data_IF_017600766400
#
_entry.id   IF_017600766400
#
_cell.length_a   1.000
_cell.length_b   1.000
_cell.length_c   1.000
_cell.angle_alpha   90.00
_cell.angle_beta   90.00
_cell.angle_gamma   90.00
#
_symmetry.space_group_name_H-M   'P 1'
#
loop_
_entity.id
_entity.type
_entity.pdbx_description
1 polymer ?
#
# COMPACT_ATOMS: atom_id res chain seq x y z
N UNK A 1 15.14 23.53 -15.76
CA UNK A 1 16.43 23.00 -16.58
C UNK A 1 17.10 24.41 -16.92
N UNK A 2 17.22 25.10 -16.10
CA UNK A 2 18.37 26.53 -16.14
C UNK A 2 18.04 27.20 -17.83
N UNK A 3 16.84 27.41 -18.49
CA UNK A 3 16.90 28.18 -19.51
C UNK A 3 15.97 29.21 -18.91
N UNK A 4 16.79 30.38 -18.27
CA UNK A 4 16.09 31.54 -17.64
C UNK A 4 15.38 32.66 -18.41
N UNK A 5 16.40 32.65 -19.33
CA UNK A 5 15.81 33.86 -20.49
C UNK A 5 14.81 32.93 -21.58
N UNK A 6 13.98 31.70 -21.37
CA UNK A 6 13.49 31.54 -22.25
C UNK A 6 12.00 32.37 -22.51
N UNK A 7 12.23 32.38 -24.20
CA UNK A 7 10.48 33.08 -24.48
C UNK A 7 9.66 31.92 -25.47
N UNK A 8 8.38 32.22 -24.76
CA UNK A 8 7.44 31.18 -24.96
C UNK A 8 6.06 31.84 -25.76
N UNK A 9 6.27 32.01 -26.73
CA UNK A 9 5.26 32.42 -27.81
C UNK A 9 3.92 31.56 -27.72
N UNK A 10 2.99 31.53 -27.79
CA UNK A 10 1.40 31.04 -27.72
C UNK A 10 0.60 31.39 -29.18
N UNK A 11 1.10 30.25 -29.78
CA UNK A 11 0.68 30.54 -31.79
C UNK A 11 -1.05 29.50 -31.34
N UNK A 12 -2.16 30.46 -32.10
CA UNK A 12 -3.60 29.98 -32.23
C UNK A 12 -3.81 29.83 -32.99
N UNK A 13 -3.95 28.22 -33.39
CA UNK A 13 -4.55 28.19 -35.11
C UNK A 13 -6.16 27.43 -35.04
N UNK A 14 -6.67 28.36 -35.69
CA UNK A 14 -8.22 27.97 -35.36
C UNK A 14 -8.53 27.78 -36.80
N UNK A 15 -9.12 25.83 -36.61
CA UNK A 15 -10.13 25.62 -38.33
C UNK A 15 -11.27 25.57 -37.47
N UNK A 16 -12.07 25.77 -38.44
CA UNK A 16 -13.41 25.84 -38.06
C UNK A 16 -13.96 25.66 -36.29
N UNK A 17 -14.17 24.84 -36.07
CA UNK A 17 -14.55 24.95 -34.78
C UNK A 17 -14.06 24.13 -33.94
N UNK A 18 -12.52 23.94 -34.07
CA UNK A 18 -11.16 23.24 -33.23
C UNK A 18 -10.30 24.27 -33.09
N UNK A 19 -9.37 24.29 -32.07
CA UNK A 19 -8.35 25.36 -31.84
C UNK A 19 -7.48 24.51 -31.25
N UNK A 20 -6.33 24.64 -32.09
CA UNK A 20 -4.53 23.87 -31.90
C UNK A 20 -4.14 25.36 -31.39
N UNK A 21 -3.57 24.79 -30.38
CA UNK A 21 -2.58 26.30 -29.43
C UNK A 21 -1.36 25.13 -29.85
N UNK A 22 -0.33 26.03 -29.94
CA UNK A 22 1.29 25.98 -30.74
C UNK A 22 1.92 26.81 -29.62
N UNK A 23 2.82 26.37 -28.44
CA UNK A 23 3.33 26.83 -27.87
C UNK A 23 4.97 26.82 -28.81
N UNK A 24 5.64 27.92 -29.02
CA UNK A 24 7.11 28.07 -29.67
C UNK A 24 8.22 28.48 -28.47
N UNK A 25 9.04 27.93 -28.45
CA UNK A 25 9.89 27.95 -27.06
C UNK A 25 11.00 28.29 -27.83
N UNK A 26 11.70 29.53 -27.12
CA UNK A 26 12.94 30.03 -27.52
C UNK A 26 13.92 29.72 -26.36
N UNK A 27 14.63 28.70 -26.11
CA UNK A 27 15.28 28.51 -25.05
C UNK A 27 16.20 29.22 -24.59
N UNK A 28 17.05 29.74 -25.49
CA UNK A 28 18.67 30.49 -25.44
C UNK A 28 19.29 29.27 -24.47
N UNK A 29 20.91 29.88 -23.89
CA UNK A 29 21.72 29.04 -23.66
C UNK A 29 21.39 28.66 -22.25
N UNK A 30 21.63 27.90 -21.53
CA UNK A 30 20.80 27.22 -19.98
C UNK A 30 22.30 27.76 -19.12
N UNK A 31 21.57 28.00 -17.66
CA UNK A 31 22.81 28.62 -17.07
C UNK A 31 23.46 27.47 -16.18
N UNK A 32 24.51 27.05 -15.73
CA UNK A 32 25.30 26.41 -14.85
C UNK A 32 26.08 26.88 -13.94
N UNK A 33 26.01 26.14 -12.96
CA UNK A 33 26.15 25.80 -11.32
C UNK A 33 28.03 26.30 -11.60
N UNK A 34 28.57 27.31 -11.17
CA UNK A 34 29.83 27.76 -11.51
C UNK A 34 30.43 27.14 -9.98
N UNK A 35 30.10 28.04 -8.87
CA UNK A 35 30.51 27.60 -7.36
C UNK A 35 29.66 27.35 -6.34
N UNK A 36 29.71 26.37 -5.32
CA UNK A 36 28.45 25.82 -4.84
C UNK A 36 28.93 26.22 -3.27
N UNK A 37 28.51 27.05 -2.29
CA UNK A 37 28.85 27.33 -0.81
C UNK A 37 27.83 26.84 -0.12
N UNK A 38 28.44 26.75 1.17
CA UNK A 38 27.02 26.53 2.24
C UNK A 38 27.06 27.17 3.51
N UNK A 39 26.38 27.79 3.60
CA UNK A 39 25.97 28.45 5.25
C UNK A 39 25.68 28.69 6.05
N UNK A 40 25.89 27.32 6.44
CA UNK A 40 25.25 26.83 7.78
C UNK A 40 25.96 27.03 9.05
N UNK A 41 25.33 27.90 9.95
CA UNK A 41 25.69 28.36 11.02
C UNK A 41 25.82 26.99 12.72
N UNK A 42 24.80 26.26 12.46
CA UNK A 42 24.87 25.25 13.18
C UNK A 42 25.94 24.16 13.09
N UNK A 43 26.58 23.68 13.72
CA UNK A 43 27.93 22.72 13.53
C UNK A 43 27.31 21.48 14.00
N UNK A 44 26.60 21.23 14.33
CA UNK A 44 25.95 19.68 14.24
C UNK A 44 25.11 19.65 12.87
N UNK A 45 24.31 20.45 12.27
CA UNK A 45 23.62 20.68 11.01
C UNK A 45 24.71 20.38 10.08
N UNK A 46 25.24 21.45 9.78
CA UNK A 46 26.91 21.14 9.43
C UNK A 46 27.55 20.12 9.17
N UNK A 47 27.99 19.47 10.18
CA UNK A 47 28.46 17.97 10.38
C UNK A 47 27.69 16.97 9.58
N UNK A 48 26.02 16.90 9.80
CA UNK A 48 25.69 15.71 9.31
C UNK A 48 25.42 16.42 7.44
N UNK A 49 25.45 17.34 7.38
CA UNK A 49 25.70 17.82 5.30
C UNK A 49 27.18 17.10 4.76
N UNK A 50 28.16 17.83 6.27
CA UNK A 50 29.67 17.16 5.73
C UNK A 50 29.97 15.50 5.34
N UNK A 51 29.01 14.54 6.42
CA UNK A 51 28.85 13.21 6.29
C UNK A 51 28.15 12.82 4.78
N UNK A 52 27.49 13.74 4.35
CA UNK A 52 26.15 13.06 3.39
C UNK A 52 26.31 14.06 2.04
N UNK A 53 27.43 14.24 1.89
CA UNK A 53 27.76 15.24 0.94
C UNK A 53 28.30 14.01 -0.52
N UNK A 54 28.38 12.83 -0.15
CA UNK A 54 28.37 11.78 -1.39
C UNK A 54 27.01 12.32 -2.04
N UNK A 55 25.91 12.17 -1.20
CA UNK A 55 24.44 11.91 -1.81
C UNK A 55 23.31 12.97 -2.01
N UNK A 56 24.61 14.64 -2.24
CA UNK A 56 23.95 15.96 -2.29
C UNK A 56 23.81 15.68 -4.36
N UNK A 57 22.69 16.38 -4.24
CA UNK A 57 22.11 16.45 -5.97
C UNK A 57 22.75 17.57 -6.10
N UNK A 58 23.28 18.34 -5.75
CA UNK A 58 23.65 19.75 -6.16
C UNK A 58 25.39 19.09 -6.37
N UNK A 59 26.04 19.89 -7.44
CA UNK A 59 27.40 19.77 -8.05
C UNK A 59 27.52 20.63 -8.81
N UNK A 60 28.63 21.52 -8.63
CA UNK A 60 29.48 22.11 -9.62
C UNK A 60 29.61 22.11 -11.25
N UNK A 61 29.49 22.60 -12.12
CA UNK A 61 28.89 22.38 -13.60
C UNK A 61 27.92 21.41 -13.76
N UNK A 62 26.58 21.86 -12.87
CA UNK A 62 24.96 21.11 -12.88
C UNK A 62 24.45 22.49 -13.72
N UNK A 63 23.36 21.65 -14.47
CA UNK A 63 22.80 22.92 -15.11
C UNK A 63 21.40 23.67 -13.81
N UNK A 64 21.93 24.87 -13.80
CA UNK A 64 20.80 25.53 -12.71
C UNK A 64 19.31 24.91 -13.09
N UNK A 65 19.20 24.28 -12.16
CA UNK A 65 17.63 23.74 -11.68
C UNK A 65 16.40 24.01 -11.00
N UNK A 66 16.07 24.64 -10.78
CA UNK A 66 15.41 25.35 -9.31
C UNK A 66 14.36 23.45 -9.06
N UNK A 67 13.90 22.76 -9.25
CA UNK A 67 13.73 21.37 -9.49
C UNK A 67 14.66 20.44 -8.34
N UNK A 68 15.54 20.54 -9.26
CA UNK A 68 16.93 20.07 -8.66
C UNK A 68 17.19 20.34 -6.88
N UNK A 69 16.90 22.16 -7.21
CA UNK A 69 17.56 22.60 -5.74
C UNK A 69 16.28 22.38 -4.45
N UNK A 70 15.28 22.16 -5.01
CA UNK A 70 13.78 21.66 -4.27
C UNK A 70 13.94 20.79 -3.72
N UNK A 71 14.52 19.57 -4.61
CA UNK A 71 14.86 17.92 -4.40
C UNK A 71 15.36 18.25 -3.27
N UNK A 72 16.60 19.15 -3.49
CA UNK A 72 18.04 18.74 -2.28
C UNK A 72 17.30 19.45 -1.16
N UNK A 73 16.71 20.52 -1.17
CA UNK A 73 16.02 20.95 0.02
C UNK A 73 14.86 19.87 0.60
N UNK A 74 14.56 19.30 0.38
CA UNK A 74 13.56 18.10 0.88
C UNK A 74 14.07 17.07 1.08
N UNK A 75 15.29 16.78 0.50
CA UNK A 75 16.60 15.70 0.79
C UNK A 75 17.17 16.03 2.35
N UNK A 76 17.60 17.35 2.33
CA UNK A 76 18.29 17.73 3.46
C UNK A 76 16.91 17.35 4.71
N UNK A 77 15.78 17.79 4.52
CA UNK A 77 14.59 18.24 4.97
C UNK A 77 14.29 16.80 6.21
N UNK A 78 13.92 15.47 4.77
CA UNK A 78 13.94 14.37 5.12
C UNK A 78 15.18 13.85 5.88
N UNK A 79 16.36 14.18 5.88
CA UNK A 79 17.37 13.67 6.55
C UNK A 79 17.81 13.98 7.85
N UNK A 80 17.21 15.45 8.21
CA UNK A 80 16.71 16.05 9.70
C UNK A 80 15.61 15.24 10.55
N UNK A 81 14.87 15.45 9.67
CA UNK A 81 13.51 14.81 10.71
C UNK A 81 14.53 13.31 10.91
N UNK A 82 14.98 12.86 10.38
CA UNK A 82 15.25 11.35 10.38
C UNK A 82 16.13 11.39 11.99
N UNK A 83 16.99 12.31 11.98
CA UNK A 83 17.87 12.54 12.69
C UNK A 83 17.26 13.37 14.18
N UNK A 84 15.96 13.31 14.11
CA UNK A 84 15.71 13.97 15.47
C UNK A 84 14.95 15.54 15.58
N UNK A 85 15.30 15.98 14.41
CA UNK A 85 15.17 17.60 14.31
C UNK A 85 13.79 17.62 13.71
N UNK A 86 12.68 17.14 14.60
CA UNK A 86 11.45 17.25 14.55
C UNK A 86 10.88 18.66 14.19
N UNK A 87 11.07 19.82 14.53
CA UNK A 87 10.61 21.23 14.31
C UNK A 87 11.30 21.37 12.51
N UNK A 88 12.08 20.82 12.43
CA UNK A 88 12.87 21.39 10.82
C UNK A 88 11.94 21.14 9.85
N UNK A 89 11.76 22.07 9.01
CA UNK A 89 11.14 22.17 7.88
C UNK A 89 11.73 22.54 6.93
N UNK A 90 11.38 22.57 5.50
CA UNK A 90 11.74 22.69 4.29
C UNK A 90 12.43 24.63 4.02
N UNK A 91 11.20 25.08 4.78
CA UNK A 91 11.28 26.49 4.39
C UNK A 91 12.72 27.16 5.27
N UNK A 92 13.37 26.39 6.45
CA UNK A 92 15.01 26.79 6.41
C UNK A 92 15.93 27.06 6.23
N UNK A 93 15.59 26.13 5.00
CA UNK A 93 16.97 26.17 3.75
C UNK A 93 16.20 27.09 2.55
N UNK A 94 17.48 27.81 2.05
CA UNK A 94 16.88 29.11 0.74
C UNK A 94 18.35 28.84 0.24
N UNK A 95 18.11 29.36 -1.08
CA UNK A 95 19.25 29.62 -1.91
C UNK A 95 19.16 31.10 -2.57
N UNK A 96 20.63 31.46 -2.70
CA UNK A 96 20.75 33.09 -3.05
C UNK A 96 21.83 32.37 -4.31
N UNK A 97 21.28 33.06 -5.05
CA UNK A 97 22.25 32.59 -6.72
C UNK A 97 22.56 34.04 -7.43
N UNK A 98 23.33 34.38 -7.35
CA UNK A 98 24.46 35.32 -7.95
C UNK A 98 24.42 34.79 -9.39
N UNK A 99 24.04 35.72 -10.38
CA UNK A 99 24.63 35.31 -11.86
C UNK A 99 26.00 35.90 -12.24
N UNK A 100 27.10 36.08 -12.46
CA UNK A 100 28.18 36.25 -13.47
C UNK A 100 28.00 36.88 -14.63
N UNK A 101 28.18 38.33 -14.28
CA UNK A 101 28.19 39.25 -15.37
C UNK A 101 28.17 38.62 -16.74
N UNK A 102 27.41 38.57 -18.17
CA UNK A 102 27.88 38.65 -19.48
C UNK A 102 28.26 36.96 -19.53
N UNK A 103 28.32 36.09 -18.44
CA UNK A 103 28.05 34.35 -18.73
C UNK A 103 26.89 33.86 -18.44
N UNK A 104 26.84 32.57 -18.67
CA UNK A 104 25.63 32.01 -18.03
C UNK A 104 26.20 30.67 -16.90
N UNK A 105 27.07 31.79 -16.23
CA UNK A 105 27.00 30.98 -14.60
C UNK A 105 26.54 31.70 -13.49
N UNK A 106 26.65 30.97 -12.43
CA UNK A 106 25.93 30.62 -11.19
C UNK A 106 26.54 30.45 -10.44
N UNK A 107 26.71 31.44 -9.17
CA UNK A 107 27.64 31.24 -8.03
C UNK A 107 25.95 30.57 -7.16
N UNK A 108 26.32 29.49 -6.25
CA UNK A 108 24.92 29.07 -5.67
C UNK A 108 25.39 29.14 -4.08
N UNK A 109 24.76 30.04 -3.56
CA UNK A 109 25.10 29.74 -2.21
C UNK A 109 23.47 28.71 -1.41
N UNK A 110 23.94 27.76 -0.30
CA UNK A 110 22.93 27.50 0.02
C UNK A 110 22.58 28.12 1.54
N UNK A 111 21.71 28.65 2.06
CA UNK A 111 21.76 29.14 3.75
C UNK A 111 20.69 27.97 4.50
N UNK A 112 21.06 28.45 5.44
CA UNK A 112 20.34 27.33 6.57
C UNK A 112 20.17 28.42 7.56
N UNK A 113 18.64 28.96 7.94
CA UNK A 113 18.47 29.79 8.43
C UNK A 113 18.24 29.25 10.15
N UNK A 114 18.46 30.44 11.05
CA UNK A 114 18.34 29.42 12.82
C UNK A 114 16.94 29.34 13.03
N UNK A 115 16.61 28.39 13.79
CA UNK A 115 15.13 28.19 14.90
C UNK A 115 14.67 29.59 15.19
N UNK A 116 13.55 30.22 15.12
CA UNK A 116 12.68 30.69 15.99
C UNK A 116 11.69 30.74 16.07
N UNK A 117 10.83 30.39 16.93
CA UNK A 117 9.33 30.00 17.61
C UNK A 117 8.69 31.57 17.06
N UNK A 118 9.02 32.75 17.36
CA UNK A 118 8.45 33.82 16.60
C UNK A 118 9.18 34.40 16.12
N UNK A 119 8.63 35.37 15.28
CA UNK A 119 9.50 36.30 14.15
C UNK A 119 10.67 37.42 15.78
N UNK A 120 10.27 37.91 16.36
CA UNK A 120 10.69 38.20 17.30
C UNK A 120 11.70 37.50 17.78
N UNK A 121 11.99 36.22 18.41
CA UNK A 121 12.90 35.60 19.46
C UNK A 121 14.18 35.50 18.80
N UNK A 122 14.98 35.51 19.65
CA UNK A 122 16.59 35.39 19.76
C UNK A 122 16.96 33.91 18.54
N UNK A 123 17.76 33.83 17.68
CA UNK A 123 18.01 32.98 16.75
C UNK A 123 18.62 31.86 17.65
N UNK A 124 18.12 30.83 17.45
CA UNK A 124 18.91 29.31 17.87
C UNK A 124 18.97 28.33 17.27
N UNK A 125 20.21 26.99 17.75
CA UNK A 125 20.09 26.39 16.79
C UNK A 125 18.83 25.29 16.62
N UNK A 126 19.10 24.72 15.99
CA UNK A 126 17.80 23.88 15.81
C UNK A 126 18.00 22.59 16.75
N UNK A 127 17.11 22.02 17.43
CA UNK A 127 17.28 21.04 18.59
C UNK A 127 16.72 19.99 18.27
N UNK A 128 17.53 18.49 18.42
CA UNK A 128 17.13 16.89 18.32
C UNK A 128 16.46 16.95 19.50
N UNK A 129 15.42 15.70 18.91
CA UNK A 129 13.86 15.71 19.75
C UNK A 129 14.07 14.20 20.31
N UNK A 130 14.02 13.88 21.59
CA UNK A 130 14.23 12.88 21.68
C UNK A 130 12.42 11.95 22.53
N UNK A 131 12.28 10.74 21.89
CA UNK A 131 10.78 10.16 22.37
C UNK A 131 10.54 10.16 23.91
N UNK A 132 9.87 10.59 24.69
CA UNK A 132 9.86 10.18 26.16
C UNK A 132 8.71 8.95 26.29
N UNK A 133 7.30 9.80 26.04
CA UNK A 133 6.15 8.61 26.38
C UNK A 133 5.58 8.26 25.14
N UNK A 134 5.24 7.26 25.05
CA UNK A 134 4.32 6.45 23.71
C UNK A 134 2.83 6.58 24.75
N UNK A 135 1.93 6.66 24.15
CA UNK A 135 0.65 6.30 24.69
C UNK A 135 -0.41 5.98 23.21
N UNK A 136 -1.25 5.45 23.63
CA UNK A 136 -2.43 4.93 22.81
C UNK A 136 -3.76 5.37 23.20
N UNK A 137 -4.70 6.07 22.59
CA UNK A 137 -5.94 5.92 22.48
C UNK A 137 -6.38 5.04 21.04
N UNK A 138 -7.33 4.03 21.66
CA UNK A 138 -8.12 3.64 20.87
C UNK A 138 -9.31 3.86 20.36
N UNK A 139 -10.13 4.76 20.98
CA UNK A 139 -11.25 5.23 21.10
C UNK A 139 -11.47 6.40 20.36
N UNK A 140 -10.45 6.99 19.80
CA UNK A 140 -10.16 8.44 18.92
C UNK A 140 -11.44 8.51 18.41
N UNK A 141 -12.71 9.67 18.45
CA UNK A 141 -13.19 10.21 17.49
C UNK A 141 -12.78 11.78 16.79
N UNK A 142 -12.66 11.90 16.13
CA UNK A 142 -11.73 13.18 14.86
C UNK A 142 -13.15 14.34 15.28
N UNK A 143 -14.07 13.87 15.18
CA UNK A 143 -15.42 14.83 15.21
C UNK A 143 -15.90 15.04 16.66
N UNK A 144 -15.90 14.33 17.26
CA UNK A 144 -16.03 15.06 18.75
C UNK A 144 -14.71 15.59 19.39
N UNK A 145 -13.58 15.48 19.23
CA UNK A 145 -12.14 15.62 19.56
C UNK A 145 -12.01 17.59 19.09
N UNK A 146 -13.01 17.64 17.78
CA UNK A 146 -12.99 18.94 17.16
C UNK A 146 -14.22 19.64 17.82
N UNK A 147 -14.97 19.13 18.23
CA UNK A 147 -16.08 19.86 18.87
C UNK A 147 -16.30 20.50 19.88
N UNK A 148 -15.76 19.07 20.88
CA UNK A 148 -15.93 19.33 22.20
C UNK A 148 -14.15 19.62 23.27
N UNK A 149 -13.07 19.45 22.68
CA UNK A 149 -11.70 19.88 22.94
C UNK A 149 -11.62 18.80 24.12
N UNK A 150 -12.54 17.82 23.83
CA UNK A 150 -12.37 16.75 24.98
C UNK A 150 -12.14 15.25 23.92
N UNK A 151 -11.12 14.10 25.05
CA UNK A 151 -11.24 13.17 24.15
C UNK A 151 -11.85 12.01 26.13
N UNK A 152 -13.24 11.44 25.42
CA UNK A 152 -13.44 10.69 26.57
C UNK A 152 -12.82 9.41 26.26
N UNK A 153 -11.99 9.23 27.62
CA UNK A 153 -11.12 8.06 28.19
C UNK A 153 -11.85 7.44 29.19
N UNK A 154 -12.30 6.09 29.26
CA UNK A 154 -13.05 6.05 30.84
C UNK A 154 -12.17 4.97 31.78
N UNK A 155 -11.24 4.03 30.69
CA UNK A 155 -10.09 3.26 31.43
C UNK A 155 -8.90 2.83 30.59
N UNK A 156 -7.97 2.24 31.41
CA UNK A 156 -6.57 2.61 30.91
C UNK A 156 -5.48 0.93 31.45
N UNK A 157 -5.10 0.69 30.64
CA UNK A 157 -4.26 -0.30 30.62
C UNK A 157 -2.83 -0.31 30.02
N UNK A 158 -2.27 -0.71 30.92
CA UNK A 158 -0.49 -0.78 31.08
C UNK A 158 -0.22 -1.74 29.97
N UNK A 159 0.39 -2.57 28.78
CA UNK A 159 1.25 -3.15 28.14
C UNK A 159 2.24 -2.77 27.90
N UNK A 160 3.79 -3.76 28.35
CA UNK A 160 5.18 -3.69 27.85
C UNK A 160 5.26 -2.05 28.15
N UNK A 161 5.14 -1.23 29.02
CA UNK A 161 5.08 -0.25 29.26
C UNK A 161 4.51 0.61 28.43
N UNK A 162 4.00 0.54 28.13
CA UNK A 162 2.78 1.50 26.85
C UNK A 162 1.51 1.74 27.76
N UNK A 163 0.97 2.77 27.85
CA UNK A 163 -0.33 3.50 28.27
C UNK A 163 -1.17 3.15 27.63
N UNK A 164 -2.32 2.40 27.55
CA UNK A 164 -3.43 2.35 26.43
C UNK A 164 -4.56 2.73 27.46
N UNK A 165 -5.64 3.65 26.17
CA UNK A 165 -6.23 4.40 26.88
C UNK A 165 -7.38 4.05 26.19
N UNK A 166 -8.57 3.72 26.43
CA UNK A 166 -10.10 3.31 25.85
C UNK A 166 -11.27 3.28 26.36
N UNK A 167 -12.11 3.68 25.43
CA UNK A 167 -13.99 4.16 26.25
C UNK A 167 -14.65 2.81 27.28
N UNK A 168 -14.74 1.94 26.41
CA UNK A 168 -15.46 0.72 26.91
C UNK A 168 -14.56 -0.67 27.20
N UNK A 169 -14.39 -1.14 25.96
CA UNK A 169 -14.10 -2.52 25.88
C UNK A 169 -12.35 -2.44 24.68
N UNK A 170 -11.26 -2.79 25.07
CA UNK A 170 -10.57 -2.79 24.09
C UNK A 170 -10.66 -3.45 22.90
N UNK A 171 -10.71 -2.99 21.58
CA UNK A 171 -11.39 -3.02 20.81
C UNK A 171 -9.92 -4.29 19.45
N UNK A 172 -8.90 -3.87 20.19
CA UNK A 172 -7.47 -4.42 19.27
C UNK A 172 -6.65 -5.01 20.68
N UNK A 173 -6.29 -6.20 20.58
CA UNK A 173 -5.50 -7.05 21.39
C UNK A 173 -4.16 -5.79 21.74
N UNK A 174 -3.59 -5.51 22.70
CA UNK A 174 -2.53 -4.84 22.92
C UNK A 174 -1.45 -5.44 22.56
N UNK A 175 -1.01 -6.47 21.83
CA UNK A 175 0.31 -6.77 21.18
C UNK A 175 0.15 -6.43 19.37
N UNK A 176 -1.14 -6.36 19.18
CA UNK A 176 -1.48 -6.07 17.89
C UNK A 176 -0.86 -4.17 17.78
N UNK A 177 -1.41 -3.66 18.87
CA UNK A 177 -1.25 -1.96 18.71
C UNK A 177 0.82 -2.07 18.87
N UNK A 178 1.42 -3.00 19.93
CA UNK A 178 2.73 -2.79 20.27
C UNK A 178 3.47 -3.20 18.65
N UNK A 179 3.30 -4.49 17.91
CA UNK A 179 3.73 -4.90 17.14
C UNK A 179 3.60 -4.10 15.69
N UNK A 180 2.73 -2.80 15.74
CA UNK A 180 2.98 -1.92 14.33
C UNK A 180 3.43 -0.90 14.32
N UNK A 181 3.71 -0.83 15.95
CA UNK A 181 4.33 0.73 16.52
C UNK A 181 6.35 0.38 15.96
N UNK A 182 6.64 1.81 15.70
CA UNK A 182 7.78 2.05 15.27
C UNK A 182 8.77 2.80 15.88
N UNK A 183 7.83 3.56 16.83
CA UNK A 183 8.24 5.19 17.47
C UNK A 183 8.50 4.51 18.93
N UNK A 184 9.70 4.41 19.24
CA UNK A 184 10.50 3.63 20.51
C UNK A 184 10.72 4.56 22.09
N UNK A 185 10.14 4.77 22.80
CA UNK A 185 10.58 5.54 23.83
C UNK A 185 11.96 5.63 24.39
N UNK A 186 12.80 6.94 24.71
CA UNK A 186 14.25 6.46 24.74
C UNK A 186 14.96 7.10 23.36
N UNK A 187 14.73 6.43 22.11
CA UNK A 187 15.11 7.46 21.21
C UNK A 187 15.31 8.36 20.34
N UNK A 188 16.02 8.68 19.46
CA UNK A 188 15.78 10.08 18.54
C UNK A 188 14.50 10.43 18.07
N UNK A 189 13.85 11.14 18.18
CA UNK A 189 12.42 11.48 16.77
C UNK A 189 12.78 10.91 15.51
N UNK A 190 12.22 10.47 14.84
CA UNK A 190 12.92 10.15 13.28
C UNK A 190 11.06 9.80 12.45
N UNK A 191 10.99 10.68 11.75
CA UNK A 191 9.96 10.64 10.63
C UNK A 191 10.08 9.48 10.12
N UNK A 192 10.67 8.73 9.85
CA UNK A 192 11.06 7.52 8.44
C UNK A 192 9.46 6.79 9.72
N UNK A 193 10.37 6.45 10.97
CA UNK A 193 9.63 5.68 12.06
C UNK A 193 7.82 5.69 12.19
N UNK A 194 8.11 7.36 11.70
CA UNK A 194 6.19 7.64 12.03
C UNK A 194 5.42 7.43 10.91
N UNK A 195 6.14 7.36 9.47
CA UNK A 195 5.82 6.93 8.54
C UNK A 195 5.16 5.43 8.55
N UNK A 196 6.23 4.78 9.34
CA UNK A 196 6.38 3.15 9.05
C UNK A 196 4.93 2.63 9.91
N UNK A 197 5.22 3.49 11.06
CA UNK A 197 3.77 3.53 11.72
C UNK A 197 2.37 3.73 11.38
N UNK A 198 2.67 5.00 10.67
CA UNK A 198 1.06 5.12 10.18
C UNK A 198 1.19 3.97 9.08
N UNK A 199 1.77 3.33 7.89
CA UNK A 199 1.55 2.77 7.42
C UNK A 199 1.39 0.68 8.09
N UNK A 200 2.00 1.36 9.15
CA UNK A 200 1.73 -0.59 9.87
C UNK A 200 0.19 -0.43 10.21
N UNK A 201 -0.06 0.61 10.79
CA UNK A 201 -2.03 0.55 11.11
C UNK A 201 -3.14 1.03 10.17
N UNK A 202 -2.41 1.83 8.93
CA UNK A 202 -3.16 1.73 7.73
C UNK A 202 -3.68 0.73 7.03
N UNK A 203 -2.62 -0.70 7.58
CA UNK A 203 -3.12 -2.07 6.89
C UNK A 203 -3.85 -3.15 7.59
N UNK A 204 -4.23 -2.18 8.95
CA UNK A 204 -5.42 -2.84 9.90
C UNK A 204 -6.81 -2.48 9.39
N UNK A 205 -7.20 -3.98 8.83
CA UNK A 205 -8.66 -3.70 8.23
C UNK A 205 -9.84 -2.99 9.23
N UNK A 206 -9.50 -3.13 10.75
CA UNK A 206 -10.16 -2.48 11.90
C UNK A 206 -10.28 -1.59 12.21
N UNK A 207 -9.15 -0.84 11.73
CA UNK A 207 -9.09 0.83 11.98
C UNK A 207 -9.78 1.56 10.44
N UNK A 208 -10.27 2.78 10.75
CA UNK A 208 -10.52 3.39 9.87
C UNK A 208 -9.67 5.07 9.59
N UNK A 209 -8.78 5.53 10.68
CA UNK A 209 -7.88 6.19 10.57
C UNK A 209 -7.07 5.93 12.01
N UNK A 210 -5.86 6.81 12.03
CA UNK A 210 -4.87 7.05 12.54
C UNK A 210 -4.35 8.09 12.62
N UNK A 211 -3.90 8.69 13.65
CA UNK A 211 -3.15 9.88 13.93
C UNK A 211 -2.28 10.00 15.11
N UNK A 212 -1.03 10.64 14.56
CA UNK A 212 -0.05 10.42 15.63
C UNK A 212 0.31 11.85 15.88
N UNK A 213 0.04 12.43 17.29
CA UNK A 213 0.43 13.85 17.39
C UNK A 213 1.75 13.84 19.08
N UNK A 214 2.54 14.65 18.51
CA UNK A 214 3.38 14.88 19.58
C UNK A 214 3.60 16.12 20.09
N UNK A 215 3.95 16.28 22.00
CA UNK A 215 3.41 17.63 22.24
C UNK A 215 5.33 17.34 23.21
N UNK A 216 5.42 18.52 23.27
CA UNK A 216 6.93 19.02 23.99
C UNK A 216 6.39 19.03 25.70
N UNK A 217 7.38 17.97 26.39
CA UNK A 217 7.13 18.40 27.69
C UNK A 217 7.64 19.69 28.07
N UNK A 218 6.93 20.22 28.92
CA UNK A 218 7.38 21.68 28.93
C UNK A 218 8.43 21.90 30.50
N UNK A 219 8.96 21.02 31.01
CA UNK A 219 9.55 21.20 32.43
C UNK A 219 11.14 20.45 31.80
N UNK A 220 11.01 20.04 31.02
CA UNK A 220 12.82 19.22 30.52
C UNK A 220 13.85 20.43 29.99
N UNK A 221 14.49 20.79 30.69
CA UNK A 221 15.80 21.27 29.92
C UNK A 221 16.32 20.38 28.61
N UNK A 222 16.15 18.76 28.45
CA UNK A 222 16.00 18.41 27.33
C UNK A 222 15.09 18.00 25.91
N UNK A 223 15.11 18.65 25.18
CA UNK A 223 13.92 18.52 24.19
C UNK A 223 13.54 17.19 24.17
N UNK A 224 12.34 16.75 24.89
CA UNK A 224 11.47 15.98 24.74
C UNK A 224 10.23 15.84 24.31
N UNK A 225 9.67 14.58 23.84
CA UNK A 225 8.45 14.42 23.05
C UNK A 225 7.89 13.47 23.85
N UNK A 226 6.79 13.83 23.82
CA UNK A 226 5.26 12.61 24.42
C UNK A 226 4.61 12.36 23.20
N UNK A 227 4.53 11.22 22.75
CA UNK A 227 3.81 10.84 21.07
C UNK A 227 2.64 10.16 21.92
N UNK A 228 1.39 10.24 21.24
CA UNK A 228 -0.28 9.78 21.16
C UNK A 228 -0.17 9.30 20.13
N UNK A 229 -0.51 8.04 19.87
CA UNK A 229 -0.93 6.92 19.15
C UNK A 229 -2.74 7.00 18.86
N UNK A 230 -3.50 7.53 18.67
CA UNK A 230 -5.06 8.03 18.26
C UNK A 230 -5.68 7.15 17.35
N UNK A 231 -6.22 6.27 17.47
CA UNK A 231 -6.54 5.08 16.80
C UNK A 231 -8.32 5.33 16.32
N UNK A 232 -8.82 5.04 15.38
CA UNK A 232 -10.48 5.62 15.54
C UNK A 232 -10.66 4.30 14.40
N UNK A 233 -11.83 3.77 15.21
CA UNK A 233 -12.21 2.39 15.39
C UNK A 233 -13.00 2.15 13.26
N UNK A 234 -12.82 1.50 12.88
CA UNK A 234 -13.67 1.24 11.64
C UNK A 234 -15.32 0.73 11.68
N UNK A 235 -15.56 0.51 10.74
CA UNK A 235 -17.22 -0.79 11.14
C UNK A 235 -16.70 -2.31 11.11
N UNK A 236 -17.35 -2.85 12.37
CA UNK A 236 -17.08 -4.47 12.04
C UNK A 236 -17.25 -5.27 11.50
N UNK A 237 -18.90 -4.90 10.70
CA UNK A 237 -19.39 -5.78 9.63
C UNK A 237 -19.94 -4.94 8.57
N UNK A 238 -20.08 -5.89 7.19
CA UNK A 238 -20.52 -4.95 6.43
C UNK A 238 -20.95 -6.40 5.60
N UNK A 239 -22.48 -5.73 4.97
CA UNK A 239 -23.01 -6.72 3.63
C UNK A 239 -23.05 -6.13 2.30
N UNK A 240 -22.52 -6.74 1.46
CA UNK A 240 -22.94 -6.14 -0.14
C UNK A 240 -24.04 -7.25 -0.66
N UNK A 241 -24.65 -6.54 -1.68
CA UNK A 241 -25.64 -7.48 -2.37
C UNK A 241 -24.75 -6.77 -3.42
N UNK A 242 -24.80 -7.47 -4.53
CA UNK A 242 -24.33 -7.85 -6.14
C UNK A 242 -25.10 -8.45 -7.21
N UNK A 243 -26.14 -7.66 -7.82
CA UNK A 243 -26.82 -8.10 -8.97
C UNK A 243 -26.25 -7.56 -10.48
N UNK A 244 -26.15 -8.99 -11.17
CA UNK A 244 -25.39 -8.93 -12.60
C UNK A 244 -26.15 -9.36 -13.45
N UNK A 245 -26.79 -8.98 -15.01
CA UNK A 245 -26.95 -9.14 -15.83
C UNK A 245 -26.07 -9.68 -16.86
N UNK A 246 -26.03 -10.76 -17.39
CA UNK A 246 -25.17 -11.87 -18.38
C UNK A 246 -25.81 -11.98 -19.53
N UNK A 247 -24.79 -11.72 -20.46
CA UNK A 247 -25.13 -12.23 -22.33
C UNK A 247 -24.19 -12.76 -22.35
N UNK A 248 -24.14 -14.35 -22.73
CA UNK A 248 -22.69 -15.20 -22.93
C UNK A 248 -23.08 -15.83 -24.33
N UNK A 249 -22.75 -15.27 -25.17
CA UNK A 249 -22.72 -15.84 -27.06
C UNK A 249 -24.26 -16.15 -27.45
N UNK A 250 -24.94 -14.88 -26.98
CA UNK A 250 -26.29 -15.05 -27.03
C UNK A 250 -27.41 -15.44 -25.97
N UNK A 251 -27.08 -16.05 -25.19
CA UNK A 251 -27.69 -16.53 -23.98
C UNK A 251 -27.85 -15.41 -22.66
N UNK A 252 -29.21 -15.22 -22.45
CA UNK A 252 -29.23 -14.32 -21.02
C UNK A 252 -29.37 -15.05 -19.86
N UNK A 253 -28.55 -14.49 -18.82
CA UNK A 253 -28.87 -15.14 -17.60
C UNK A 253 -28.69 -13.75 -16.55
N UNK A 254 -28.61 -13.91 -15.50
CA UNK A 254 -28.28 -12.85 -14.35
C UNK A 254 -28.07 -13.78 -13.58
N UNK A 255 -26.63 -12.91 -12.63
CA UNK A 255 -26.55 -13.69 -11.50
C UNK A 255 -26.51 -12.17 -10.44
N UNK A 256 -26.76 -13.49 -9.13
CA UNK A 256 -26.49 -12.09 -7.76
C UNK A 256 -25.87 -12.83 -6.66
N UNK A 257 -25.48 -11.93 -5.94
CA UNK A 257 -24.37 -12.29 -5.09
C UNK A 257 -24.53 -11.35 -3.26
N UNK A 258 -24.96 -12.35 -2.30
CA UNK A 258 -24.24 -11.40 -0.95
C UNK A 258 -22.84 -12.11 -0.63
N UNK A 259 -22.51 -10.74 0.00
CA UNK A 259 -20.96 -10.79 0.96
C UNK A 259 -21.50 -10.63 2.33
N UNK A 260 -20.99 -11.21 3.40
CA UNK A 260 -20.49 -10.71 4.63
C UNK A 260 -19.42 -10.67 4.75
N UNK A 261 -19.09 -9.47 5.49
CA UNK A 261 -17.31 -9.29 5.98
C UNK A 261 -17.63 -9.28 7.40
N UNK A 262 -16.58 -9.47 8.36
CA UNK A 262 -16.40 -9.10 9.31
C UNK A 262 -14.65 -8.95 9.64
N UNK A 263 -14.79 -7.48 10.29
CA UNK A 263 -13.00 -6.99 10.41
C UNK A 263 -12.46 -6.95 11.44
N UNK A 264 -12.07 -7.78 12.38
CA UNK A 264 -11.39 -8.19 13.72
C UNK A 264 -12.20 -9.26 14.15
N UNK A 265 -12.03 -10.29 14.08
CA UNK A 265 -12.51 -11.56 14.21
C UNK A 265 -12.22 -11.83 15.62
N UNK A 266 -10.34 -11.98 15.55
CA UNK A 266 -10.14 -12.24 17.02
C UNK A 266 -9.64 -11.22 17.62
N UNK A 267 -9.78 -9.73 17.73
CA UNK A 267 -9.46 -8.77 17.95
C UNK A 267 -7.76 -8.34 17.39
N UNK A 268 -7.42 -8.94 16.62
CA UNK A 268 -6.05 -8.79 15.59
C UNK A 268 -6.50 -8.16 14.73
N UNK A 269 -7.29 -7.28 13.95
CA UNK A 269 -7.91 -6.92 12.58
C UNK A 269 -7.61 -8.14 11.66
N UNK A 270 -8.18 -9.26 12.00
CA UNK A 270 -8.58 -10.48 11.08
C UNK A 270 -9.78 -10.66 9.91
N UNK A 271 -9.81 -10.10 8.77
CA UNK A 271 -10.74 -10.15 8.38
C UNK A 271 -11.41 -11.72 7.82
N UNK A 272 -12.70 -11.34 7.91
CA UNK A 272 -13.93 -12.98 7.95
C UNK A 272 -14.22 -12.57 6.87
N UNK A 273 -14.07 -12.96 5.24
CA UNK A 273 -15.48 -12.84 4.21
C UNK A 273 -16.16 -14.12 4.35
N UNK A 274 -17.59 -13.83 3.91
CA UNK A 274 -18.28 -15.06 3.97
C UNK A 274 -18.87 -14.70 2.31
N UNK A 275 -19.06 -15.39 0.89
CA UNK A 275 -19.92 -14.94 -0.03
C UNK A 275 -20.85 -16.01 -0.47
N UNK A 276 -21.98 -15.43 -0.59
CA UNK A 276 -22.79 -16.63 -1.55
C UNK A 276 -23.14 -15.84 -2.50
N UNK A 277 -22.96 -17.18 -3.97
CA UNK A 277 -23.16 -16.21 -5.40
C UNK A 277 -24.30 -17.43 -5.80
N UNK A 278 -25.58 -17.19 -6.94
CA UNK A 278 -26.09 -17.88 -7.68
C UNK A 278 -26.39 -16.96 -8.98
N UNK A 279 -26.06 -18.04 -10.16
CA UNK A 279 -26.26 -17.45 -11.57
C UNK A 279 -27.44 -18.49 -12.14
N UNK A 280 -28.29 -17.95 -13.06
CA UNK A 280 -28.99 -18.49 -13.99
C UNK A 280 -28.80 -17.69 -15.36
N UNK A 281 -28.27 -18.75 -16.35
CA UNK A 281 -28.58 -18.52 -17.76
C UNK A 281 -29.32 -19.41 -18.71
N UNK A 282 -30.31 -18.64 -19.51
CA UNK A 282 -31.43 -19.49 -20.26
C UNK A 282 -30.31 -19.99 -21.49
N UNK A 283 -30.24 -20.96 -21.59
CA UNK A 283 -29.19 -21.95 -22.60
C UNK A 283 -30.28 -21.74 -24.21
N UNK A 284 -29.52 -21.06 -24.95
CA UNK A 284 -30.98 -21.14 -26.43
C UNK A 284 -29.54 -22.37 -27.47
N UNK A 285 -30.00 -23.05 -28.39
CA UNK A 285 -29.97 -23.52 -29.50
C UNK A 285 -28.87 -25.18 -29.47
N UNK A 286 -28.97 -26.32 -28.55
CA UNK A 286 -29.01 -26.59 -28.12
C UNK A 286 -30.05 -27.59 -28.93
N UNK A 287 -30.35 -28.61 -30.03
CA UNK A 287 -31.41 -29.53 -30.41
C UNK A 287 -31.56 -30.43 -29.67
N UNK A 288 -31.25 -30.75 -28.44
CA UNK A 288 -31.76 -31.95 -27.45
C UNK A 288 -32.20 -31.91 -26.69
N UNK A 289 -33.57 -32.92 -26.55
CA UNK A 289 -34.76 -33.05 -25.95
C UNK A 289 -34.11 -32.89 -24.39
N UNK A 290 -33.18 -32.05 -23.50
CA UNK A 290 -33.25 -31.64 -22.25
C UNK A 290 -33.32 -30.28 -22.19
N UNK A 291 -34.24 -29.55 -22.16
CA UNK A 291 -34.32 -28.50 -21.22
C UNK A 291 -33.98 -28.01 -20.22
N UNK A 292 -32.86 -28.11 -20.12
CA UNK A 292 -31.87 -27.56 -18.88
C UNK A 292 -30.82 -26.53 -18.79
N UNK A 293 -31.37 -25.56 -18.13
CA UNK A 293 -30.27 -24.73 -18.48
C UNK A 293 -29.13 -23.84 -17.50
N UNK A 294 -28.82 -23.14 -17.62
CA UNK A 294 -27.16 -22.89 -16.84
C UNK A 294 -27.79 -22.69 -15.52
N UNK A 295 -27.14 -23.32 -14.21
CA UNK A 295 -27.28 -22.88 -12.84
C UNK A 295 -25.95 -23.22 -12.29
N UNK A 296 -25.52 -21.99 -11.28
CA UNK A 296 -23.95 -22.20 -10.89
C UNK A 296 -24.84 -21.36 -9.20
N UNK A 297 -24.13 -21.95 -8.36
CA UNK A 297 -24.40 -22.04 -7.04
C UNK A 297 -23.13 -21.64 -6.42
N UNK A 298 -22.27 -20.99 -5.98
CA UNK A 298 -21.16 -20.46 -5.22
C UNK A 298 -21.36 -20.33 -3.54
N UNK A 299 -20.11 -20.79 -3.05
CA UNK A 299 -20.06 -20.26 -1.85
C UNK A 299 -18.62 -20.29 -0.84
N UNK A 300 -18.10 -18.81 -0.62
CA UNK A 300 -16.89 -18.69 -0.46
C UNK A 300 -16.31 -18.57 1.41
N UNK A 301 -15.79 -18.37 1.44
CA UNK A 301 -15.06 -18.38 3.09
C UNK A 301 -13.51 -18.07 3.05
N UNK A 302 -12.80 -16.93 3.02
CA UNK A 302 -11.95 -16.25 3.77
C UNK A 302 -11.59 -15.41 4.39
N UNK A 303 -10.34 -15.98 5.19
CA UNK A 303 -9.90 -15.50 6.21
C UNK A 303 -8.71 -15.11 5.72
N UNK A 304 -8.42 -13.19 6.53
CA UNK A 304 -7.45 -12.85 6.37
C UNK A 304 -6.26 -12.24 7.83
N UNK A 305 -5.56 -12.73 8.16
CA UNK A 305 -4.55 -12.62 8.60
C UNK A 305 -3.52 -11.62 8.41
N UNK A 306 -3.34 -10.49 9.17
CA UNK A 306 -2.48 -9.23 8.83
C UNK A 306 -1.66 -9.68 9.62
N UNK A 307 -0.90 -10.39 9.78
CA UNK A 307 0.52 -11.19 10.10
C UNK A 307 0.85 -12.41 9.02
N UNK A 308 2.06 -12.88 9.24
CA UNK A 308 3.10 -13.91 8.80
C UNK A 308 2.55 -14.87 10.06
N UNK A 309 1.83 -15.98 9.33
CA UNK A 309 1.43 -16.86 10.65
C UNK A 309 2.20 -18.13 10.57
N UNK A 310 3.45 -18.39 9.74
CA UNK A 310 4.62 -19.18 9.84
C UNK A 310 4.88 -19.67 11.45
N UNK A 311 4.78 -21.18 11.68
CA UNK A 311 5.52 -21.81 13.13
C UNK A 311 6.80 -21.10 13.32
N UNK A 312 7.57 -21.50 11.91
CA UNK A 312 9.22 -22.11 11.89
C UNK A 312 9.79 -20.87 12.16
N UNK A 313 9.64 -19.43 11.75
CA UNK A 313 10.20 -18.56 11.94
C UNK A 313 10.32 -17.31 12.93
N UNK A 314 11.36 -16.89 13.08
CA UNK A 314 11.71 -16.02 13.88
C UNK A 314 10.71 -14.86 14.18
N UNK A 315 10.25 -14.08 15.32
CA UNK A 315 9.55 -12.62 15.59
C UNK A 315 9.93 -11.31 14.59
N UNK A 316 11.27 -11.55 14.94
CA UNK A 316 11.96 -10.55 14.32
C UNK A 316 12.08 -10.54 12.24
N UNK A 317 12.04 -12.08 12.16
CA UNK A 317 11.46 -12.17 10.48
C UNK A 317 9.90 -12.44 10.12
N UNK A 318 9.33 -12.31 10.74
CA UNK A 318 7.83 -12.19 10.74
C UNK A 318 7.72 -10.32 10.45
N UNK A 319 8.53 -9.86 11.75
CA UNK A 319 8.14 -8.12 11.37
C UNK A 319 8.46 -7.81 10.85
N UNK A 320 10.07 -7.89 9.62
CA UNK A 320 10.33 -7.57 8.79
C UNK A 320 9.93 -7.64 7.33
N UNK A 321 9.51 -8.77 7.37
CA UNK A 321 8.53 -9.48 5.88
C UNK A 321 7.08 -8.91 6.36
N UNK A 322 6.81 -8.57 7.07
CA UNK A 322 4.59 -7.64 7.23
C UNK A 322 4.15 -8.64 6.09
N UNK A 323 4.51 -9.99 6.00
CA UNK A 323 3.55 -10.89 5.11
C UNK A 323 1.82 -11.13 5.76
N UNK A 324 0.94 -11.10 4.95
CA UNK A 324 -0.22 -11.33 5.23
C UNK A 324 -0.08 -12.99 5.52
N UNK A 325 -1.13 -14.03 6.15
CA UNK A 325 -1.60 -14.85 5.75
C UNK A 325 -3.49 -15.31 5.33
N UNK A 326 -3.58 -15.77 4.32
CA UNK A 326 -4.45 -16.27 4.08
C UNK A 326 -5.04 -17.69 3.83
N UNK A 327 -6.48 -18.23 4.79
CA UNK A 327 -6.88 -19.41 4.22
C UNK A 327 -8.03 -18.92 3.83
N UNK A 328 -8.58 -19.68 2.55
CA UNK A 328 -9.98 -19.97 2.29
C UNK A 328 -10.61 -21.16 1.85
N UNK A 329 -11.68 -21.31 1.33
CA UNK A 329 -12.53 -22.55 1.22
C UNK A 329 -13.39 -21.67 -0.10
N UNK A 330 -13.69 -22.79 -0.95
CA UNK A 330 -14.27 -22.26 -2.04
C UNK A 330 -15.25 -23.37 -2.28
N UNK A 331 -16.70 -23.47 -2.46
CA UNK A 331 -17.08 -24.43 -2.93
C UNK A 331 -18.12 -23.97 -4.33
N UNK A 332 -18.43 -24.76 -5.51
CA UNK A 332 -19.00 -24.57 -6.64
C UNK A 332 -19.49 -25.45 -7.19
N UNK A 333 -21.04 -25.34 -7.13
CA UNK A 333 -22.00 -25.93 -7.83
C UNK A 333 -22.32 -25.63 -9.22
N UNK A 334 -21.90 -26.39 -10.08
CA UNK A 334 -22.51 -25.22 -12.00
C UNK A 334 -23.12 -27.05 -12.05
N UNK A 335 -24.05 -26.82 -12.92
CA UNK A 335 -25.35 -27.28 -13.74
C UNK A 335 -25.30 -26.97 -15.24
N UNK A 336 -25.32 -27.37 -16.25
CA UNK A 336 -25.04 -27.21 -17.57
C UNK A 336 -25.75 -28.92 -18.29
N UNK A 337 -26.11 -27.99 -19.32
CA UNK A 337 -27.27 -29.44 -20.33
C UNK A 337 -25.86 -30.16 -20.29
N UNK A 338 -24.83 -30.01 -20.72
CA UNK A 338 -24.10 -31.27 -20.98
C UNK A 338 -23.31 -31.55 -19.64
N UNK A 339 -23.19 -31.26 -18.61
CA UNK A 339 -22.87 -31.99 -17.37
C UNK A 339 -23.38 -31.05 -15.92
N UNK A 340 -23.12 -31.92 -15.08
CA UNK A 340 -23.09 -31.22 -13.54
C UNK A 340 -21.69 -31.40 -13.19
N UNK A 341 -21.23 -30.37 -12.88
CA UNK A 341 -19.29 -30.06 -11.83
C UNK A 341 -19.71 -29.38 -10.64
N UNK A 342 -19.05 -30.02 -9.85
CA UNK A 342 -18.67 -29.42 -8.48
C UNK A 342 -17.28 -29.46 -8.35
N UNK A 343 -16.82 -28.30 -7.59
CA UNK A 343 -15.75 -27.81 -7.74
C UNK A 343 -15.27 -27.37 -5.88
N UNK A 344 -14.75 -28.24 -5.09
CA UNK A 344 -14.51 -28.02 -3.69
C UNK A 344 -12.89 -27.47 -3.88
N UNK A 345 -12.68 -25.94 -3.15
CA UNK A 345 -11.17 -25.78 -3.02
C UNK A 345 -10.95 -25.46 -1.71
N UNK A 346 -9.42 -25.44 -1.07
CA UNK A 346 -8.87 -25.30 -0.14
C UNK A 346 -7.64 -24.29 -0.29
N UNK A 347 -7.36 -23.59 0.08
CA UNK A 347 -6.38 -22.54 -0.08
C UNK A 347 -5.79 -21.89 1.18
N UNK A 348 -4.25 -22.13 1.17
CA UNK A 348 -3.08 -21.23 2.58
C UNK A 348 -2.17 -20.31 1.60
N UNK A 349 -2.50 -19.22 1.65
CA UNK A 349 -0.61 -18.40 0.81
C UNK A 349 -0.64 -16.96 1.75
N UNK A 350 0.90 -17.11 1.44
CA UNK A 350 1.20 -16.01 2.07
C UNK A 350 1.59 -14.70 1.28
N UNK A 351 1.20 -13.45 1.53
CA UNK A 351 1.19 -12.43 0.34
C UNK A 351 2.35 -11.25 1.15
N UNK A 352 2.93 -11.19 0.61
CA UNK A 352 4.45 -9.31 1.19
C UNK A 352 4.31 -8.96 -0.22
N UNK A 353 4.91 -7.34 0.25
CA UNK A 353 5.32 -6.49 -0.54
C UNK A 353 6.64 -5.45 0.13
N UNK A 354 7.71 -5.70 -0.78
CA UNK A 354 8.70 -4.95 -0.57
C UNK A 354 9.00 -3.73 -1.51
N UNK A 355 10.17 -2.87 -1.41
CA UNK A 355 10.60 -1.58 -2.01
C UNK A 355 9.40 -0.53 -1.94
N UNK A 356 8.92 0.31 -1.21
CA UNK A 356 7.29 0.36 -1.86
C UNK A 356 6.44 0.13 -2.31
N UNK A 357 6.25 -1.23 -2.20
CA UNK A 357 5.24 -2.41 -3.29
C UNK A 357 5.70 -2.39 -4.51
N UNK A 358 6.76 -1.65 -5.01
CA UNK A 358 7.43 -2.42 -6.24
C UNK A 358 7.59 -3.75 -6.51
N UNK A 359 7.60 -4.54 -5.83
CA UNK A 359 7.94 -6.02 -5.12
C UNK A 359 6.69 -6.38 -4.87
N UNK A 360 5.95 -7.05 -5.41
CA UNK A 360 4.77 -7.89 -4.78
C UNK A 360 5.13 -9.37 -4.39
N UNK A 361 5.13 -10.11 -3.64
CA UNK A 361 5.13 -12.09 -3.22
C UNK A 361 3.82 -12.53 -2.99
N UNK A 362 3.59 -13.54 -3.48
CA UNK A 362 2.34 -14.80 -3.13
C UNK A 362 3.00 -15.97 -3.32
N UNK A 363 3.22 -16.92 -2.32
CA UNK A 363 3.32 -18.12 -1.61
C UNK A 363 2.25 -18.86 -1.35
N UNK A 364 1.83 -19.59 -2.27
CA UNK A 364 0.37 -20.76 -2.36
C UNK A 364 0.99 -21.63 -1.74
N UNK A 365 1.12 -22.10 -0.52
CA UNK A 365 1.78 -22.83 0.42
C UNK A 365 0.83 -24.12 0.28
N UNK A 366 -0.65 -24.26 0.13
CA UNK A 366 -1.48 -25.03 -0.08
C UNK A 366 -2.25 -24.49 -0.78
N UNK A 367 -2.53 -25.46 -1.78
CA UNK A 367 -3.82 -25.21 -2.81
C UNK A 367 -4.67 -26.84 -3.29
N UNK A 368 -5.42 -27.13 -2.54
CA UNK A 368 -6.22 -28.24 -3.02
C UNK A 368 -7.43 -28.13 -3.71
N UNK A 369 -7.57 -28.72 -5.02
CA UNK A 369 -9.07 -28.40 -6.23
C UNK A 369 -9.32 -29.73 -6.17
N UNK A 370 -10.67 -30.09 -5.31
CA UNK A 370 -11.37 -31.41 -6.38
C UNK A 370 -12.44 -30.77 -6.62
N UNK A 371 -12.44 -31.89 -7.79
CA UNK A 371 -13.16 -31.51 -9.42
C UNK A 371 -14.20 -32.71 -9.19
N UNK A 372 -15.56 -33.49 -8.98
CA UNK A 372 -16.31 -33.89 -8.60
C UNK A 372 -17.45 -33.53 -9.70
N UNK A 373 -17.82 -34.57 -11.21
CA UNK A 373 -18.50 -34.91 -11.88
C UNK A 373 -19.23 -35.70 -11.61
N UNK A 374 -20.55 -35.34 -11.08
CA UNK A 374 -21.96 -36.43 -10.99
C UNK A 374 -22.16 -36.47 -11.70
N UNK A 375 -22.60 -36.29 -12.93
CA UNK A 375 -23.67 -36.28 -14.25
C UNK A 375 -23.09 -35.72 -15.53
N UNK A 376 -22.63 -36.54 -16.37
CA UNK A 376 -22.46 -35.96 -17.88
C UNK A 376 -23.37 -36.60 -18.68
N UNK A 377 -24.36 -36.13 -19.68
CA UNK A 377 -25.01 -36.02 -20.32
C UNK A 377 -24.79 -37.48 -21.46
N UNK A 378 -25.38 -38.39 -21.50
CA UNK A 378 -25.30 -39.61 -22.73
C UNK A 378 -24.80 -39.38 -24.03
N UNK A 379 -25.46 -38.26 -24.31
CA UNK A 379 -25.40 -37.79 -25.94
C UNK A 379 -24.17 -37.21 -26.51
N UNK A 380 -23.66 -36.35 -24.88
CA UNK A 380 -22.55 -35.44 -25.04
C UNK A 380 -21.07 -36.34 -25.25
N UNK A 381 -21.10 -37.50 -24.21
CA UNK A 381 -20.49 -38.62 -24.01
C UNK A 381 -20.33 -39.14 -25.11
N UNK A 382 -21.27 -39.72 -25.53
CA UNK A 382 -20.94 -40.17 -27.00
C UNK A 382 -20.66 -39.82 -27.97
N UNK A 383 -20.97 -38.41 -28.51
CA UNK A 383 -20.58 -37.31 -30.05
C UNK A 383 -19.37 -37.15 -30.00
N UNK A 384 -18.84 -36.76 -27.93
CA UNK A 384 -17.75 -36.01 -27.87
C UNK A 384 -16.71 -36.18 -26.92
N UNK A 385 -16.75 -37.38 -26.20
CA UNK A 385 -16.32 -37.69 -25.09
C UNK A 385 -15.70 -38.97 -25.28
N UNK A 386 -16.37 -39.80 -26.15
CA UNK A 386 -15.77 -41.23 -26.53
C UNK A 386 -15.05 -41.53 -27.91
N UNK A 387 -14.82 -40.39 -28.57
CA UNK A 387 -14.36 -40.77 -29.92
C UNK A 387 -12.60 -40.29 -29.86
N UNK A 388 -12.14 -41.30 -29.95
CA UNK A 388 -10.35 -41.43 -30.06
C UNK A 388 -9.69 -40.21 -29.80
N UNK A 389 -9.96 -39.58 -31.10
CA UNK A 389 -9.78 -38.06 -31.35
C UNK A 389 -9.73 -37.23 -30.02
N UNK A 390 -10.38 -36.92 -29.31
CA UNK A 390 -10.56 -35.95 -28.48
C UNK A 390 -10.25 -36.33 -26.83
N UNK A 391 -8.88 -37.24 -27.15
CA UNK A 391 -8.60 -37.34 -25.38
C UNK A 391 -8.22 -36.73 -24.41
N UNK A 392 -8.27 -35.46 -24.88
CA UNK A 392 -7.57 -33.91 -23.67
C UNK A 392 -8.89 -33.26 -23.65
N UNK A 393 -10.00 -33.68 -25.02
CA UNK A 393 -11.21 -33.36 -24.13
C UNK A 393 -11.61 -34.52 -22.95
N UNK A 394 -11.61 -35.47 -23.11
CA UNK A 394 -12.14 -36.36 -22.11
C UNK A 394 -11.47 -36.08 -20.89
N UNK A 395 -10.43 -36.00 -20.71
CA UNK A 395 -9.33 -35.66 -19.41
C UNK A 395 -10.66 -34.19 -18.77
N UNK A 396 -10.66 -33.58 -19.69
CA UNK A 396 -11.32 -32.38 -18.70
C UNK A 396 -12.33 -32.88 -18.08
N UNK A 397 -13.27 -33.63 -18.26
CA UNK A 397 -14.40 -33.96 -17.56
C UNK A 397 -14.09 -35.28 -16.54
N UNK A 398 -13.25 -35.29 -16.36
CA UNK A 398 -12.69 -36.82 -15.23
C UNK A 398 -12.98 -35.95 -13.73
N UNK A 399 -13.14 -36.38 -13.20
CA UNK A 399 -13.26 -36.40 -11.33
C UNK A 399 -11.70 -36.35 -11.43
N UNK A 400 -10.90 -34.97 -10.48
CA UNK A 400 -9.72 -35.01 -9.97
C UNK A 400 -9.48 -34.30 -8.85
N UNK A 401 -8.13 -34.54 -8.37
CA UNK A 401 -8.03 -34.34 -6.76
C UNK A 401 -6.75 -33.71 -6.89
N UNK A 402 -6.40 -31.94 -7.12
CA UNK A 402 -5.41 -31.76 -7.25
C UNK A 402 -4.60 -30.95 -5.99
N UNK A 403 -3.27 -31.15 -5.98
CA UNK A 403 -3.05 -30.70 -4.75
C UNK A 403 -1.53 -29.73 -5.66
N UNK A 404 -1.71 -28.15 -5.25
CA UNK A 404 -0.66 -27.63 -6.18
C UNK A 404 -0.21 -26.51 -5.40
N UNK A 405 1.14 -26.06 -5.19
CA UNK A 405 1.79 -25.27 -4.66
C UNK A 405 2.24 -24.12 -5.30
N UNK A 406 2.71 -22.87 -5.11
CA UNK A 406 2.95 -21.67 -6.10
C UNK A 406 3.41 -21.20 -5.91
N UNK A 407 4.58 -20.31 -6.45
CA UNK A 407 4.99 -18.64 -6.27
C UNK A 407 5.10 -17.93 -7.33
N UNK A 408 4.08 -16.78 -7.18
CA UNK A 408 4.14 -15.26 -7.87
C UNK A 408 4.76 -14.43 -7.01
N UNK A 409 5.52 -13.69 -8.44
CA UNK A 409 6.00 -12.40 -8.40
C UNK A 409 5.75 -11.58 -9.38
N UNK A 410 5.44 -10.17 -8.71
CA UNK A 410 5.16 -9.07 -9.32
C UNK A 410 6.10 -8.03 -9.25
N UNK A 411 6.58 -7.53 -10.30
CA UNK A 411 7.41 -6.22 -10.25
C UNK A 411 6.74 -5.23 -11.37
N UNK A 412 6.42 -3.62 -10.07
CA UNK A 412 6.22 -2.92 -10.82
C UNK A 412 6.85 -1.64 -10.75
N UNK A 413 7.70 -0.99 -12.14
CA UNK A 413 8.70 -0.08 -11.81
C UNK A 413 8.29 1.34 -11.64
N UNK A 414 7.17 1.37 -11.44
CA UNK A 414 5.97 2.60 -11.29
C UNK A 414 5.92 2.51 -9.83
N UNK A 415 5.91 1.70 -9.01
CA UNK A 415 5.56 1.44 -7.60
C UNK A 415 4.40 2.27 -7.13
N UNK A 416 4.63 3.18 -5.88
CA UNK A 416 3.79 3.96 -5.39
C UNK A 416 3.84 5.47 -6.41
N UNK A 417 4.59 5.60 -6.78
CA UNK A 417 4.82 6.83 -7.89
C UNK A 417 3.17 6.84 -8.64
N UNK A 418 2.76 6.00 -9.22
CA UNK A 418 1.31 5.91 -10.01
C UNK A 418 0.43 6.54 -9.24
N UNK A 419 0.61 6.35 -7.79
CA UNK A 419 -0.72 7.13 -7.28
C UNK A 419 -0.65 8.69 -6.86
N UNK A 420 0.79 9.42 -7.27
CA UNK A 420 0.41 10.32 -6.74
C UNK A 420 0.68 11.19 -8.35
N UNK A 421 0.47 11.13 -9.05
CA UNK A 421 0.17 11.95 -10.34
C UNK A 421 1.14 12.53 -10.57
N UNK A 422 2.63 12.02 -10.18
CA UNK A 422 3.47 13.06 -10.53
C UNK A 422 4.54 12.33 -11.76
N UNK A 423 4.06 12.97 -13.17
CA UNK A 423 4.83 12.53 -14.39
C UNK A 423 4.98 11.17 -14.74
N UNK A 424 4.71 11.13 -15.74
CA UNK A 424 3.49 10.27 -16.78
C UNK A 424 5.38 9.88 -17.11
N UNK A 425 6.19 8.57 -16.58
CA UNK A 425 6.92 8.02 -17.20
C UNK A 425 6.62 7.09 -17.96
N UNK A 426 7.16 5.86 -18.83
CA UNK A 426 7.32 4.87 -19.11
C UNK A 426 7.29 4.01 -17.92
N UNK A 427 6.56 3.17 -17.74
CA UNK A 427 6.93 1.82 -16.58
C UNK A 427 5.99 0.28 -17.34
N UNK A 428 6.88 -0.38 -16.30
CA UNK A 428 6.26 -1.91 -17.44
C UNK A 428 6.18 -2.37 -15.76
N UNK A 429 5.66 -3.62 -16.06
CA UNK A 429 5.69 -4.71 -14.99
C UNK A 429 5.78 -6.21 -15.83
N UNK A 430 6.67 -6.85 -14.06
CA UNK A 430 7.13 -8.24 -14.54
C UNK A 430 6.35 -9.10 -13.87
N UNK A 431 5.51 -10.09 -14.27
CA UNK A 431 4.98 -11.23 -13.83
C UNK A 431 5.30 -12.38 -14.22
N UNK A 432 6.31 -13.14 -12.83
CA UNK A 432 6.50 -14.54 -12.79
C UNK A 432 5.25 -15.26 -11.70
N UNK A 433 5.31 -16.02 -12.72
CA UNK A 433 4.26 -17.43 -11.94
C UNK A 433 4.99 -18.80 -12.49
N UNK A 434 5.15 -19.31 -10.77
CA UNK A 434 5.54 -20.72 -10.72
C UNK A 434 4.80 -21.49 -10.20
N UNK A 435 4.19 -22.67 -10.78
CA UNK A 435 3.37 -23.79 -10.14
C UNK A 435 4.19 -25.38 -10.06
N UNK A 436 3.62 -25.74 -9.07
CA UNK A 436 4.09 -27.43 -9.01
C UNK A 436 2.87 -27.98 -8.62
N UNK A 437 1.81 -29.15 -9.38
CA UNK A 437 0.88 -29.94 -8.81
C UNK A 437 1.12 -31.39 -8.89
N UNK A 438 0.88 -32.25 -8.27
CA UNK A 438 0.66 -33.45 -7.87
C UNK A 438 2.40 -33.99 -7.23
N UNK A 439 3.35 -33.18 -6.64
CA UNK A 439 4.45 -33.60 -6.38
C UNK A 439 4.55 -34.03 -5.18
N UNK A 440 3.50 -33.55 -4.11
CA UNK A 440 2.96 -33.72 -2.57
C UNK A 440 2.52 -34.95 -2.46
N UNK A 441 1.84 -35.32 -3.29
CA UNK A 441 0.85 -36.69 -3.72
C UNK A 441 1.79 -38.24 -3.34
N UNK A 442 2.76 -37.59 -4.35
CA UNK A 442 3.76 -38.57 -5.14
C UNK A 442 5.21 -38.50 -3.55
N UNK A 443 5.53 -37.64 -3.06
CA UNK A 443 6.55 -37.68 -1.82
C UNK A 443 5.95 -38.20 -1.31
N UNK A 444 4.32 -38.44 -0.78
CA UNK A 444 3.75 -39.55 0.51
C UNK A 444 3.39 -41.03 0.53
N UNK A 445 4.17 -41.23 -1.19
CA UNK A 445 3.59 -42.84 -1.47
C UNK A 445 5.37 -43.33 -0.77
#
# INVERSE_FOLDING_TARGET
>A
MGYMGALVEPVRQVKKKKMKLVYKVTTGKPYKVRTLKYDIQDSKIKEYMRQDSAVTLLSEGMYFDVNVLDAERQRITNKLLQNGYYKFNKEYISYTADTVRNSYLVDLTLHLAPYRQHNEDTPQNHRQYTINKVSFITDYNVLQASTQNSIEVNDSLHYKGFPIYYKDKLYLRPKVLTNNLRITPGTLYNEQNVQRTYSNYGRLQALKYTNIRFFEVQQSDSAKLNAYVMLTRGKHQSVSFEVEGTNSAGDLGAAASVAFQHRNMFKGSETFMFKLRGAYEAVSGLQSSLNQDYIELGAEATINFPRFMFPFVSSDFKRRIRATTEFGLQYNYQMRPEFTRIVASAGWSYKWGVQQQRSQHRIDLLDINYLYMPSIDQTFKEDYLEKDENYILKYNYEDRFIVRTGYSYIYNSAGRALMNNSGIGNSYTIRLNFESAGNLLYAGK
#
